data_IF_980721553471
#
_entry.id   IF_980721553471
#
_cell.length_a   1.000
_cell.length_b   1.000
_cell.length_c   1.000
_cell.angle_alpha   90.00
_cell.angle_beta   90.00
_cell.angle_gamma   90.00
#
_symmetry.space_group_name_H-M   'P 1'
#
loop_
_entity.id
_entity.type
_entity.pdbx_description
1 polymer ?
#
# COMPACT_ATOMS: atom_id res chain seq x y z
N UNK A 1 19.26 -31.85 5.25
CA UNK A 1 20.80 -32.12 5.22
C UNK A 1 21.20 -31.33 4.14
N UNK A 2 21.63 -30.36 4.12
CA UNK A 2 23.05 -29.49 3.71
C UNK A 2 22.69 -28.27 4.09
N UNK A 3 23.68 -27.75 5.40
CA UNK A 3 24.45 -26.68 5.34
C UNK A 3 25.39 -26.21 4.37
N UNK A 4 25.18 -24.82 4.39
CA UNK A 4 26.84 -24.35 3.55
C UNK A 4 27.09 -22.80 4.11
N UNK A 5 27.78 -23.30 5.04
CA UNK A 5 29.18 -22.89 5.84
C UNK A 5 29.35 -21.37 4.70
N UNK A 6 28.98 -20.30 6.08
CA UNK A 6 29.43 -19.11 5.63
C UNK A 6 31.07 -18.78 6.12
N UNK A 7 32.11 -18.68 5.49
CA UNK A 7 33.23 -18.06 5.13
C UNK A 7 33.85 -17.02 5.44
N UNK A 8 34.29 -17.18 6.81
CA UNK A 8 35.32 -15.89 7.03
C UNK A 8 36.61 -15.46 6.27
N UNK A 9 36.15 -13.95 5.78
CA UNK A 9 37.40 -13.12 5.31
C UNK A 9 37.96 -11.99 5.63
N UNK A 10 38.81 -11.93 6.81
CA UNK A 10 39.32 -10.93 7.41
C UNK A 10 40.68 -11.21 6.90
N UNK A 11 40.84 -9.76 6.55
CA UNK A 11 42.47 -8.99 6.76
C UNK A 11 43.23 -9.19 4.90
N UNK A 12 43.82 -8.03 4.34
CA UNK A 12 44.41 -7.42 4.24
C UNK A 12 44.49 -5.94 3.70
N UNK A 13 44.58 -4.69 4.37
CA UNK A 13 45.19 -3.25 3.58
C UNK A 13 45.94 -3.54 2.31
N UNK A 14 45.53 -2.72 1.63
CA UNK A 14 46.12 -1.76 0.43
C UNK A 14 45.40 -0.81 0.17
N UNK A 15 45.25 0.24 -0.10
CA UNK A 15 46.53 1.38 0.18
C UNK A 15 46.18 2.35 -1.28
N UNK A 16 45.30 3.38 -1.07
CA UNK A 16 45.27 4.46 -2.16
C UNK A 16 44.22 4.46 -3.25
N UNK A 17 43.02 5.06 -2.61
CA UNK A 17 42.10 6.06 -3.34
C UNK A 17 41.08 6.54 -2.66
N UNK A 18 41.42 7.64 -2.17
CA UNK A 18 40.69 8.60 -1.17
C UNK A 18 39.99 9.62 -1.79
N UNK A 19 38.43 9.54 -2.21
CA UNK A 19 37.68 10.25 -1.90
C UNK A 19 36.40 9.50 -2.32
N UNK A 20 35.08 10.39 -1.81
CA UNK A 20 33.85 9.75 -1.83
C UNK A 20 33.45 8.78 -1.29
N UNK A 21 33.63 8.05 -0.23
CA UNK A 21 32.71 7.26 0.61
C UNK A 21 32.43 7.82 1.85
N UNK A 22 31.80 8.93 1.99
CA UNK A 22 30.96 9.21 3.49
C UNK A 22 29.65 9.66 3.25
N UNK A 23 28.83 8.88 3.06
CA UNK A 23 27.15 9.37 3.53
C UNK A 23 26.76 8.08 4.62
N UNK A 24 27.53 8.13 5.17
CA UNK A 24 27.00 7.27 6.63
C UNK A 24 26.30 8.36 6.97
N UNK A 25 24.76 8.39 7.39
CA UNK A 25 24.08 8.62 8.03
C UNK A 25 24.25 9.89 8.74
N UNK A 26 23.83 11.16 8.70
CA UNK A 26 23.72 12.41 9.10
C UNK A 26 22.26 13.31 8.26
N UNK A 27 20.95 12.62 8.19
CA UNK A 27 19.83 13.50 7.94
C UNK A 27 19.85 13.51 9.77
N UNK A 28 20.58 14.40 10.34
CA UNK A 28 20.32 14.97 11.27
C UNK A 28 18.89 14.68 12.31
N UNK A 29 18.37 14.16 12.95
CA UNK A 29 16.91 14.67 12.95
C UNK A 29 16.60 16.03 13.42
N UNK A 30 17.29 16.44 14.18
CA UNK A 30 17.06 18.13 14.22
C UNK A 30 16.95 19.23 13.22
N UNK A 31 17.56 19.23 11.42
CA UNK A 31 16.65 20.21 10.87
C UNK A 31 15.43 20.55 10.26
N UNK A 32 14.76 19.07 10.50
CA UNK A 32 13.71 18.88 10.11
C UNK A 32 12.64 19.64 11.15
N UNK A 33 12.32 18.86 12.46
CA UNK A 33 12.07 19.78 13.51
C UNK A 33 12.52 20.72 13.61
N UNK A 34 13.92 21.80 13.78
CA UNK A 34 14.22 23.05 13.81
C UNK A 34 13.24 24.12 12.85
N UNK A 35 13.71 23.42 11.65
CA UNK A 35 12.74 24.12 10.96
C UNK A 35 11.62 24.43 10.95
N UNK A 36 10.66 23.21 11.09
CA UNK A 36 9.19 23.04 11.70
C UNK A 36 9.33 24.14 12.95
N UNK A 37 9.89 23.38 14.16
CA UNK A 37 9.98 24.48 15.13
C UNK A 37 10.24 26.13 14.75
N UNK A 38 10.83 26.83 13.71
CA UNK A 38 10.93 27.93 13.15
C UNK A 38 9.28 28.70 13.16
N UNK A 39 8.96 27.68 11.98
CA UNK A 39 7.98 27.95 10.94
C UNK A 39 6.67 27.51 11.86
N UNK A 40 6.80 27.15 13.33
CA UNK A 40 5.76 26.93 13.97
C UNK A 40 4.76 25.87 13.45
N UNK A 41 4.69 25.02 12.52
CA UNK A 41 4.14 23.78 12.23
C UNK A 41 4.78 22.77 11.22
N UNK A 42 4.29 22.01 10.84
CA UNK A 42 5.02 20.49 10.49
C UNK A 42 4.77 20.31 9.12
N UNK A 43 5.34 20.87 8.09
CA UNK A 43 4.63 20.74 6.56
C UNK A 43 5.11 19.49 6.11
N UNK A 44 4.21 18.54 5.59
CA UNK A 44 3.84 17.09 4.92
C UNK A 44 3.57 16.87 3.74
N UNK A 45 4.61 16.53 2.69
CA UNK A 45 4.06 16.24 1.09
C UNK A 45 3.66 14.80 1.19
N UNK A 46 2.49 14.59 0.97
CA UNK A 46 2.68 12.52 1.22
C UNK A 46 1.43 12.81 -0.29
N UNK A 47 1.75 11.53 -0.73
CA UNK A 47 1.67 10.94 -2.11
C UNK A 47 0.64 9.91 -2.12
N UNK A 48 -0.01 9.21 -2.01
CA UNK A 48 -0.47 8.16 -2.32
C UNK A 48 -1.41 7.71 -3.98
N UNK A 49 -1.63 6.56 -4.59
CA UNK A 49 -2.29 6.83 -5.84
C UNK A 49 -3.19 5.63 -5.84
N UNK A 50 -3.05 4.70 -4.72
CA UNK A 50 -4.09 3.43 -4.99
C UNK A 50 -4.89 3.79 -3.30
N UNK A 51 -5.77 2.87 -3.26
CA UNK A 51 -6.67 1.86 -1.90
C UNK A 51 -5.83 1.95 -0.93
N UNK A 52 -4.91 1.07 -0.99
CA UNK A 52 -4.14 0.22 -0.04
C UNK A 52 -3.00 1.13 0.55
N UNK A 53 -2.59 2.02 -0.25
CA UNK A 53 -1.39 3.30 -0.29
C UNK A 53 -2.25 4.19 0.05
N UNK A 54 -3.26 4.82 -0.01
CA UNK A 54 -4.64 5.69 0.94
C UNK A 54 -5.11 5.11 2.50
N UNK A 55 -5.15 4.06 2.46
CA UNK A 55 -5.21 3.19 4.29
C UNK A 55 -3.88 3.59 4.60
N UNK A 56 -2.86 3.06 3.98
CA UNK A 56 -1.40 3.67 4.86
C UNK A 56 -1.68 4.71 5.29
N UNK A 57 -1.60 5.90 4.06
CA UNK A 57 -1.09 6.85 4.52
C UNK A 57 -1.90 7.54 5.37
N UNK A 58 -3.35 7.13 5.76
CA UNK A 58 -4.17 8.09 6.91
C UNK A 58 -3.76 7.85 8.24
N UNK A 59 -3.38 5.88 8.08
CA UNK A 59 -2.48 5.78 9.21
C UNK A 59 -1.31 6.48 9.66
N UNK A 60 -0.60 6.50 9.16
CA UNK A 60 0.56 7.70 9.30
C UNK A 60 0.26 8.71 9.74
N UNK A 61 -0.96 9.68 8.78
CA UNK A 61 -1.02 11.01 9.05
C UNK A 61 -1.58 10.93 10.25
N UNK A 62 -2.52 10.20 10.98
CA UNK A 62 -3.06 9.70 12.10
C UNK A 62 -1.73 10.20 13.56
N UNK A 63 -0.84 8.86 12.58
CA UNK A 63 0.01 8.54 13.82
C UNK A 63 1.09 9.98 14.19
N UNK A 64 0.99 10.70 13.30
CA UNK A 64 1.84 11.89 12.98
C UNK A 64 1.46 13.20 13.92
N UNK A 65 0.07 13.28 13.78
CA UNK A 65 -0.32 13.99 14.28
C UNK A 65 -0.68 13.69 15.79
N UNK A 66 -0.56 12.51 16.22
CA UNK A 66 -0.38 11.96 17.83
C UNK A 66 1.05 12.43 18.53
N UNK A 67 2.23 12.37 17.48
CA UNK A 67 3.17 12.05 18.28
C UNK A 67 4.24 13.55 17.65
N UNK A 68 3.36 14.63 17.07
CA UNK A 68 4.30 15.71 16.27
C UNK A 68 4.07 16.75 17.73
N UNK A 69 5.03 17.23 18.21
CA UNK A 69 5.46 18.36 19.27
C UNK A 69 4.82 19.50 18.79
N UNK A 70 3.84 19.41 17.39
CA UNK A 70 3.75 20.87 16.83
C UNK A 70 2.53 20.33 15.81
N UNK A 71 1.49 21.73 15.10
CA UNK A 71 0.70 21.75 14.27
C UNK A 71 0.69 21.03 12.97
N UNK A 72 0.71 20.07 12.51
CA UNK A 72 0.88 19.61 11.44
C UNK A 72 -0.13 19.84 10.24
N UNK A 73 0.55 20.11 8.82
CA UNK A 73 -0.34 20.54 7.83
C UNK A 73 -0.27 19.03 6.85
N UNK A 74 -0.65 18.71 6.07
CA UNK A 74 -0.77 17.64 5.08
C UNK A 74 -1.21 18.52 3.76
N UNK A 75 -0.18 18.27 2.38
CA UNK A 75 -1.03 18.22 1.44
C UNK A 75 -0.53 17.63 0.83
N UNK A 76 -0.87 17.23 -0.84
CA UNK A 76 -0.80 16.13 -1.85
C UNK A 76 -1.53 14.99 -2.29
N UNK A 77 -2.07 14.06 -2.24
CA UNK A 77 -2.64 13.62 -3.29
C UNK A 77 -3.23 11.86 -2.50
N UNK A 78 -4.31 11.95 -1.84
CA UNK A 78 -4.83 10.83 -1.53
C UNK A 78 -6.12 10.59 -1.99
N UNK A 79 -6.15 9.67 -1.08
CA UNK A 79 -7.94 9.16 -1.89
C UNK A 79 -8.81 9.74 -0.45
N UNK A 80 -9.95 8.51 -0.03
CA UNK A 80 -11.07 9.35 1.15
C UNK A 80 -10.41 8.86 2.38
N UNK A 81 -9.60 8.15 3.02
CA UNK A 81 -9.06 7.66 4.19
C UNK A 81 -8.31 8.82 4.40
N UNK A 82 -7.30 9.28 3.65
CA UNK A 82 -6.28 10.16 3.67
C UNK A 82 -7.07 11.58 3.99
N UNK A 83 -8.17 11.97 2.95
CA UNK A 83 -8.71 13.02 3.28
C UNK A 83 -9.96 13.06 4.55
N UNK A 84 -9.88 12.04 5.05
CA UNK A 84 -10.75 12.12 6.70
C UNK A 84 -9.81 12.74 7.34
N UNK A 85 -8.80 12.33 7.48
CA UNK A 85 -6.82 12.75 7.88
C UNK A 85 -7.09 13.88 7.83
N UNK A 86 -7.63 14.93 6.80
CA UNK A 86 -7.63 16.06 6.29
C UNK A 86 -6.51 16.71 5.32
N UNK A 87 -6.33 15.85 4.82
CA UNK A 87 -6.14 16.14 3.91
C UNK A 87 -7.07 16.63 2.60
N UNK A 88 -6.44 17.90 1.97
CA UNK A 88 -7.28 17.99 0.42
C UNK A 88 -6.50 17.61 -0.60
N UNK A 89 -7.41 16.83 -1.20
CA UNK A 89 -6.53 16.00 -2.32
C UNK A 89 -6.49 17.13 -3.66
N UNK A 90 -5.12 17.08 -4.35
CA UNK A 90 -4.97 18.35 -5.67
C UNK A 90 -6.06 17.56 -6.66
N UNK A 91 -6.39 16.51 -6.64
CA UNK A 91 -7.02 15.64 -7.84
C UNK A 91 -7.49 14.44 -7.16
N UNK A 92 -8.48 13.58 -7.91
CA UNK A 92 -9.03 11.87 -7.76
C UNK A 92 -7.64 10.88 -7.71
N UNK A 93 -7.65 10.33 -6.72
CA UNK A 93 -6.69 9.40 -6.65
C UNK A 93 -6.73 8.37 -7.51
N UNK A 94 -8.11 8.21 -8.37
CA UNK A 94 -7.84 7.05 -9.21
C UNK A 94 -7.29 7.69 -10.49
N UNK A 95 -7.22 9.18 -10.68
CA UNK A 95 -6.21 9.56 -11.68
C UNK A 95 -4.68 8.98 -12.05
N UNK A 96 -4.56 8.41 -11.04
CA UNK A 96 -2.96 8.38 -11.20
C UNK A 96 -2.69 6.53 -10.68
N UNK A 97 -3.96 5.97 -10.72
CA UNK A 97 -3.91 4.79 -10.30
C UNK A 97 -3.83 3.69 -11.23
N UNK A 98 -2.91 3.87 -12.38
CA UNK A 98 -3.06 3.21 -13.61
C UNK A 98 -1.76 2.07 -13.57
N UNK A 99 -1.96 0.89 -13.51
CA UNK A 99 -1.25 -0.41 -13.81
C UNK A 99 -1.11 -1.02 -15.06
N UNK A 100 -0.43 -1.26 -15.79
CA UNK A 100 -0.39 -1.78 -17.35
C UNK A 100 0.37 -1.04 -18.34
N UNK A 101 1.19 -1.90 -19.05
CA UNK A 101 2.53 -0.75 -19.88
C UNK A 101 1.18 -0.69 -21.36
N UNK A 102 0.57 -1.23 -21.31
CA UNK A 102 -0.71 -1.14 -22.80
C UNK A 102 -2.01 -0.15 -22.24
N UNK A 103 -2.33 -0.31 -20.90
CA UNK A 103 -3.13 0.88 -20.70
C UNK A 103 -2.83 1.98 -20.49
N UNK A 104 -1.84 2.21 -19.65
CA UNK A 104 -1.04 3.45 -19.73
C UNK A 104 -1.06 4.67 -20.79
N UNK A 105 -1.05 3.89 -22.16
CA UNK A 105 -1.06 5.16 -23.96
C UNK A 105 -2.31 6.02 -23.11
N UNK A 106 -3.47 5.70 -23.94
CA UNK A 106 -4.47 6.47 -23.39
C UNK A 106 -4.38 8.03 -21.73
N UNK A 107 -3.80 7.47 -21.16
CA UNK A 107 -3.97 8.36 -19.80
C UNK A 107 -2.44 9.19 -19.52
N UNK A 108 -1.28 8.94 -20.43
CA UNK A 108 -0.24 8.93 -20.33
C UNK A 108 -0.39 10.59 -20.43
N UNK A 109 -0.92 11.83 -21.13
CA UNK A 109 -1.54 12.98 -21.34
C UNK A 109 -1.70 13.73 -19.45
N UNK A 110 -2.88 13.28 -19.22
CA UNK A 110 -3.70 13.12 -17.72
C UNK A 110 -2.07 12.94 -16.89
N UNK A 111 -1.81 11.90 -16.48
CA UNK A 111 -0.68 11.34 -15.98
C UNK A 111 0.68 12.58 -16.15
N UNK A 112 1.01 13.14 -17.04
CA UNK A 112 1.89 13.96 -17.13
C UNK A 112 1.21 15.60 -16.28
N UNK A 113 -0.05 15.76 -16.84
CA UNK A 113 -0.73 17.04 -16.12
C UNK A 113 -0.42 17.04 -14.59
N UNK A 114 -1.01 15.62 -14.00
CA UNK A 114 -1.33 15.41 -12.39
C UNK A 114 -0.15 15.65 -12.19
N UNK A 115 1.16 15.13 -12.75
CA UNK A 115 2.60 15.24 -12.59
C UNK A 115 3.44 16.46 -12.21
N UNK A 116 2.51 17.11 -13.46
CA UNK A 116 3.29 18.63 -13.07
C UNK A 116 2.23 19.51 -11.89
N UNK A 117 1.15 19.21 -11.81
CA UNK A 117 0.39 19.21 -10.75
C UNK A 117 0.93 19.18 -9.54
N UNK A 118 1.33 18.00 -8.95
CA UNK A 118 1.94 17.53 -8.05
C UNK A 118 3.05 18.33 -7.86
N UNK A 119 4.05 18.45 -8.97
CA UNK A 119 5.54 18.98 -8.55
C UNK A 119 5.26 20.80 -8.49
N UNK A 120 4.03 20.90 -8.48
CA UNK A 120 4.14 22.35 -8.67
C UNK A 120 3.42 23.22 -7.30
N UNK A 121 2.62 21.99 -6.84
CA UNK A 121 1.71 21.75 -5.47
C UNK A 121 2.81 21.88 -4.12
N UNK A 122 3.68 20.67 -4.45
CA UNK A 122 4.51 20.52 -3.91
C UNK A 122 5.86 21.71 -3.85
N UNK A 123 6.41 22.26 -4.39
CA UNK A 123 6.93 23.49 -4.54
C UNK A 123 6.20 24.86 -4.18
N UNK A 124 5.30 24.98 -4.06
CA UNK A 124 4.71 25.96 -3.59
C UNK A 124 4.43 25.95 -1.88
N UNK A 125 4.25 24.20 -1.48
CA UNK A 125 3.86 24.48 -0.01
C UNK A 125 5.16 24.72 0.74
N UNK A 126 5.94 24.02 0.22
CA UNK A 126 7.58 24.13 1.03
C UNK A 126 7.59 23.21 1.82
N UNK A 127 7.20 22.40 1.38
CA UNK A 127 7.30 20.69 2.61
C UNK A 127 8.48 20.47 3.51
N UNK A 128 8.38 20.40 5.00
CA UNK A 128 9.37 20.01 5.39
C UNK A 128 9.95 18.28 5.07
N UNK A 129 9.01 17.40 4.80
CA UNK A 129 9.05 16.02 4.84
C UNK A 129 8.18 15.83 3.66
N UNK A 130 8.65 15.01 2.40
CA UNK A 130 8.08 14.38 1.49
C UNK A 130 7.94 12.85 1.43
N UNK A 131 6.36 12.51 1.89
CA UNK A 131 6.22 11.06 1.88
C UNK A 131 5.42 10.49 0.54
N UNK A 132 5.65 9.12 -0.24
CA UNK A 132 5.19 8.31 -1.19
C UNK A 132 5.11 7.22 -0.21
N UNK A 133 3.63 6.69 -0.78
CA UNK A 133 3.04 5.75 -0.28
C UNK A 133 2.26 4.70 -1.38
N UNK A 134 3.74 3.64 -1.85
CA UNK A 134 3.29 2.74 -3.03
C UNK A 134 2.92 3.67 -4.58
N UNK A 135 2.15 3.27 -5.43
CA UNK A 135 1.92 4.12 -6.55
C UNK A 135 3.72 4.23 -7.42
N UNK A 136 5.16 2.88 -7.66
CA UNK A 136 6.19 3.31 -7.56
C UNK A 136 6.27 4.33 -9.17
N UNK A 137 5.42 3.53 -10.14
CA UNK A 137 5.34 4.52 -11.36
C UNK A 137 5.33 6.12 -11.17
N UNK A 138 4.20 6.30 -10.39
CA UNK A 138 4.22 7.86 -10.63
C UNK A 138 4.82 8.58 -9.45
N UNK A 139 4.81 8.15 -8.08
CA UNK A 139 6.08 8.19 -6.71
C UNK A 139 7.65 8.58 -7.45
N UNK A 140 7.76 7.34 -7.79
CA UNK A 140 9.21 7.64 -8.48
C UNK A 140 9.45 8.81 -9.31
N UNK A 141 8.56 8.79 -10.57
CA UNK A 141 8.82 9.70 -11.30
C UNK A 141 9.12 11.30 -10.65
N UNK A 142 7.85 11.41 -9.74
CA UNK A 142 7.53 12.69 -8.81
C UNK A 142 8.90 13.28 -8.11
N UNK A 143 9.23 11.82 -7.45
CA UNK A 143 10.59 12.15 -6.32
C UNK A 143 11.52 12.24 -7.36
N UNK A 144 12.22 11.91 -8.47
CA UNK A 144 13.01 12.34 -9.00
C UNK A 144 13.06 13.92 -9.93
N UNK A 145 11.64 14.14 -10.43
CA UNK A 145 11.85 15.35 -10.61
C UNK A 145 11.64 16.11 -9.83
N UNK A 146 11.23 16.01 -8.98
CA UNK A 146 11.37 17.14 -7.11
C UNK A 146 12.94 17.45 -6.96
N UNK A 147 13.18 16.55 -7.08
CA UNK A 147 15.17 16.54 -6.38
C UNK A 147 15.68 17.39 -7.52
N UNK A 148 15.70 16.54 -9.42
CA UNK A 148 16.26 17.96 -10.25
C UNK A 148 15.86 18.94 -9.94
N UNK A 149 14.39 19.42 -9.89
CA UNK A 149 14.28 20.48 -10.01
C UNK A 149 14.17 21.30 -8.72
N UNK A 150 15.19 20.57 -7.32
CA UNK A 150 15.28 21.89 -6.26
C UNK A 150 17.07 22.19 -6.58
N UNK A 151 17.95 20.93 -7.32
CA UNK A 151 18.97 20.97 -7.48
C UNK A 151 19.32 22.02 -8.43
N UNK A 152 18.32 22.14 -9.79
CA UNK A 152 18.62 23.15 -9.91
C UNK A 152 18.51 24.82 -9.88
N UNK A 153 17.70 24.82 -8.63
CA UNK A 153 16.99 26.44 -8.04
C UNK A 153 18.11 26.76 -6.74
N UNK A 154 18.83 25.99 -6.58
CA UNK A 154 19.96 25.65 -5.84
C UNK A 154 19.78 25.91 -4.43
N UNK A 155 17.95 25.28 -4.23
CA UNK A 155 17.43 25.82 -2.86
C UNK A 155 18.31 25.43 -1.85
N UNK A 156 18.50 26.09 -0.92
CA UNK A 156 18.89 25.86 0.42
C UNK A 156 18.68 24.43 1.28
N UNK A 157 17.32 24.25 1.18
CA UNK A 157 16.89 23.01 2.39
C UNK A 157 16.40 22.01 1.17
N UNK A 158 16.80 20.92 1.00
CA UNK A 158 15.86 19.78 0.22
C UNK A 158 14.84 18.94 1.11
N UNK A 159 13.85 19.17 0.89
CA UNK A 159 13.39 18.53 1.70
C UNK A 159 13.70 16.42 2.03
N UNK A 160 13.70 15.90 3.17
CA UNK A 160 14.26 14.41 2.52
C UNK A 160 12.71 14.04 2.52
N UNK A 161 13.33 13.13 1.33
CA UNK A 161 12.13 11.90 0.33
C UNK A 161 11.99 10.53 1.35
N UNK A 162 10.79 10.43 2.05
CA UNK A 162 10.09 8.70 2.16
C UNK A 162 9.41 8.31 1.46
N UNK A 163 10.08 6.70 1.16
CA UNK A 163 8.92 5.90 0.33
C UNK A 163 8.75 4.85 1.40
N UNK A 164 7.02 4.70 1.24
CA UNK A 164 6.19 3.53 1.99
C UNK A 164 6.09 2.59 1.03
N UNK A 165 6.58 1.21 1.66
CA UNK A 165 6.32 0.00 0.86
C UNK A 165 7.26 0.09 -0.42
N UNK A 166 8.18 -0.97 0.27
CA UNK A 166 9.35 -1.21 -0.86
C UNK A 166 8.82 -1.66 -2.39
N UNK A 167 9.60 -1.44 -3.05
CA UNK A 167 9.42 -2.11 -4.54
C UNK A 167 9.72 -3.63 -4.46
N UNK A 168 9.03 -4.16 -5.27
CA UNK A 168 8.42 -5.82 -5.24
C UNK A 168 10.21 -6.37 -5.72
N UNK A 169 11.52 -6.05 -5.20
CA UNK A 169 12.55 -6.16 -5.95
C UNK A 169 12.56 -7.93 -5.87
N UNK A 170 12.13 -8.52 -5.31
CA UNK A 170 11.97 -9.79 -5.03
C UNK A 170 11.38 -10.57 -5.59
N UNK A 171 10.53 -10.03 -6.36
CA UNK A 171 9.61 -10.36 -7.69
C UNK A 171 10.32 -10.45 -9.35
N UNK A 172 11.19 -10.05 -9.50
CA UNK A 172 11.88 -9.85 -10.81
C UNK A 172 13.31 -10.01 -10.41
N UNK A 173 13.79 -11.38 -10.94
CA UNK A 173 15.69 -11.55 -11.01
C UNK A 173 16.19 -10.36 -11.56
N UNK A 174 17.14 -10.05 -10.39
CA UNK A 174 18.04 -9.08 -11.04
C UNK A 174 17.63 -7.38 -10.36
N UNK A 175 16.32 -7.45 -9.75
CA UNK A 175 15.92 -6.17 -9.37
C UNK A 175 16.39 -5.24 -8.91
N UNK A 176 16.62 -6.12 -8.05
CA UNK A 176 18.00 -5.77 -6.68
C UNK A 176 18.94 -4.51 -6.95
N UNK A 177 19.54 -4.92 -7.99
CA UNK A 177 20.44 -3.87 -8.43
C UNK A 177 19.79 -2.63 -8.63
N UNK A 178 18.53 -2.02 -9.27
CA UNK A 178 17.56 -0.81 -9.01
C UNK A 178 17.50 -0.46 -8.20
N UNK A 179 17.38 -0.79 -6.68
CA UNK A 179 17.55 -0.09 -5.19
C UNK A 179 18.67 0.89 -5.22
N UNK A 180 20.24 0.55 -5.96
CA UNK A 180 21.29 1.60 -5.70
C UNK A 180 20.65 3.02 -7.00
N UNK A 181 19.47 2.50 -7.43
CA UNK A 181 19.25 4.01 -8.51
C UNK A 181 18.26 4.56 -7.20
N UNK A 182 17.62 4.24 -6.68
CA UNK A 182 16.74 4.92 -5.93
C UNK A 182 17.74 5.91 -5.02
N UNK A 183 18.40 5.52 -4.30
CA UNK A 183 18.87 6.43 -3.71
C UNK A 183 19.52 7.56 -3.89
N UNK A 184 19.38 7.86 -5.34
CA UNK A 184 19.78 9.06 -5.80
C UNK A 184 18.27 10.08 -5.80
N UNK A 185 17.24 9.42 -4.99
CA UNK A 185 16.32 10.17 -5.09
C UNK A 185 15.30 10.10 -3.90
N UNK A 186 15.47 9.06 -2.97
CA UNK A 186 15.21 8.74 -1.67
C UNK A 186 15.79 8.46 -0.84
N UNK A 187 15.45 9.21 0.55
CA UNK A 187 16.70 8.95 1.33
C UNK A 187 16.45 8.27 2.29
N UNK A 188 14.88 7.64 2.32
CA UNK A 188 14.74 6.45 3.39
C UNK A 188 13.10 5.47 3.18
N UNK A 189 13.29 4.39 3.10
CA UNK A 189 11.99 3.75 2.42
C UNK A 189 11.77 2.85 4.13
N UNK A 190 10.57 3.29 4.10
CA UNK A 190 9.55 2.06 5.32
C UNK A 190 9.34 0.86 4.41
N UNK A 191 9.85 -0.50 5.11
CA UNK A 191 10.13 -1.71 4.80
C UNK A 191 8.80 -2.35 5.51
N UNK A 192 7.90 -3.10 4.23
CA UNK A 192 6.65 -4.19 5.17
C UNK A 192 6.90 -5.24 5.08
N UNK A 193 8.22 -5.92 4.64
CA UNK A 193 8.14 -7.37 5.11
C UNK A 193 9.74 -7.28 5.73
N UNK A 194 9.89 -8.39 6.12
CA UNK A 194 11.14 -8.36 7.40
C UNK A 194 12.70 -8.57 6.66
N UNK A 195 12.88 -9.12 5.63
CA UNK A 195 13.85 -9.38 5.04
C UNK A 195 14.18 -8.19 3.93
N UNK A 196 13.19 -7.10 3.71
CA UNK A 196 13.67 -5.68 2.70
C UNK A 196 14.29 -4.95 3.29
N UNK A 197 14.23 -5.07 4.23
CA UNK A 197 15.24 -4.30 5.11
C UNK A 197 16.85 -4.16 4.73
N UNK A 198 17.16 -5.45 4.71
CA UNK A 198 18.58 -5.74 5.14
C UNK A 198 18.83 -5.53 3.00
N UNK A 199 18.16 -6.18 2.35
CA UNK A 199 18.43 -5.94 0.33
C UNK A 199 18.79 -4.64 0.49
N UNK A 200 17.49 -3.75 0.86
CA UNK A 200 17.84 -2.90 0.66
C UNK A 200 19.16 -1.80 0.90
N UNK A 201 20.02 -2.06 2.23
CA UNK A 201 20.66 -1.40 3.06
C UNK A 201 21.82 -2.15 2.17
N UNK A 202 21.48 -3.33 1.97
CA UNK A 202 23.05 -3.71 0.79
C UNK A 202 23.23 -3.60 -0.16
N UNK A 203 22.12 -2.98 -0.44
CA UNK A 203 22.17 -2.24 -2.28
C UNK A 203 22.52 -0.75 -2.06
N UNK A 204 22.33 -0.43 -1.11
CA UNK A 204 23.35 1.32 -0.26
C UNK A 204 21.51 2.17 -0.67
N UNK A 205 20.15 1.57 -0.14
CA UNK A 205 19.25 2.19 0.21
C UNK A 205 19.65 2.13 1.66
N UNK A 206 19.04 3.15 2.32
CA UNK A 206 18.31 3.03 3.66
C UNK A 206 16.89 2.78 3.60
N UNK A 207 16.93 1.98 5.18
CA UNK A 207 15.56 1.49 4.93
C UNK A 207 15.63 1.03 6.02
N UNK A 208 14.39 1.33 6.61
CA UNK A 208 13.72 0.35 8.30
C UNK A 208 12.19 -0.67 7.56
N UNK A 209 12.51 -1.83 8.42
CA UNK A 209 10.59 -3.00 8.79
C UNK A 209 10.11 -2.24 9.76
N UNK A 210 9.35 -1.81 9.20
CA UNK A 210 8.38 -1.14 10.50
C UNK A 210 6.90 -2.00 10.68
N UNK A 211 6.85 -3.05 10.08
CA UNK A 211 5.80 -4.10 10.27
C UNK A 211 4.79 -4.14 9.29
N UNK A 212 4.02 -5.35 8.96
CA UNK A 212 3.12 -5.13 8.09
C UNK A 212 1.79 -4.37 8.38
N UNK A 213 1.78 -3.56 7.34
CA UNK A 213 0.39 -2.46 7.60
C UNK A 213 -0.92 -3.10 8.09
N UNK A 214 -1.61 -4.25 7.63
CA UNK A 214 -2.58 -5.71 7.85
C UNK A 214 -2.16 -6.02 9.56
N UNK A 215 -1.24 -5.58 10.41
CA UNK A 215 -1.31 -5.80 11.45
C UNK A 215 -2.03 -4.99 12.49
N UNK A 216 -2.11 -3.66 11.94
CA UNK A 216 -2.94 -2.31 12.36
C UNK A 216 -4.66 -3.26 11.92
N UNK A 217 -4.82 -3.27 10.99
CA UNK A 217 -6.39 -3.87 10.68
C UNK A 217 -6.30 -5.09 12.31
N UNK A 218 -5.99 -5.98 12.68
CA UNK A 218 -5.72 -7.27 13.68
C UNK A 218 -5.72 -6.30 15.18
N UNK A 219 -4.12 -5.66 15.06
CA UNK A 219 -5.22 -4.71 16.45
C UNK A 219 -6.25 -3.78 16.62
N UNK A 220 -6.56 -3.07 15.88
CA UNK A 220 -8.05 -2.39 15.75
C UNK A 220 -9.12 -3.45 16.05
N UNK A 221 -9.18 -5.04 15.65
CA UNK A 221 -10.07 -5.84 15.88
C UNK A 221 -10.02 -6.77 17.12
N UNK A 222 -9.09 -6.38 18.33
CA UNK A 222 -9.25 -6.71 19.64
C UNK A 222 -8.80 -8.25 19.72
N UNK A 223 -7.61 -8.61 19.33
CA UNK A 223 -6.94 -10.31 18.83
C UNK A 223 -6.52 -10.88 20.23
N UNK A 224 -6.91 -11.96 20.22
CA UNK A 224 -5.82 -13.08 21.15
C UNK A 224 -4.85 -13.79 19.94
N UNK A 225 -3.77 -13.37 21.08
CA UNK A 225 -2.52 -13.62 20.11
C UNK A 225 -2.41 -15.61 20.39
N UNK A 226 -2.64 -16.05 19.25
CA UNK A 226 -2.23 -17.66 19.66
C UNK A 226 -0.81 -18.45 19.40
N UNK A 227 -0.74 -19.58 20.04
CA UNK A 227 0.63 -20.23 19.82
C UNK A 227 1.02 -20.25 18.42
N UNK A 228 0.27 -20.29 17.22
CA UNK A 228 0.57 -19.92 15.62
C UNK A 228 0.75 -19.21 15.39
N UNK A 229 0.70 -17.89 16.02
CA UNK A 229 0.78 -16.35 15.04
C UNK A 229 -0.88 -15.41 15.64
N UNK A 230 -1.02 -14.35 14.89
CA UNK A 230 -2.15 -13.28 15.47
C UNK A 230 -3.07 -14.39 14.10
N UNK A 231 -4.50 -13.85 14.74
CA UNK A 231 -5.60 -14.82 14.30
C UNK A 231 -7.09 -14.02 14.01
N UNK A 232 -7.36 -13.20 13.42
CA UNK A 232 -8.67 -12.82 13.17
C UNK A 232 -9.84 -13.41 13.28
N UNK A 233 -10.88 -13.69 14.38
CA UNK A 233 -11.83 -14.03 14.71
C UNK A 233 -12.76 -13.42 14.17
N UNK A 234 -13.65 -13.49 13.11
CA UNK A 234 -15.09 -13.33 12.93
C UNK A 234 -15.82 -14.19 13.25
N UNK A 235 -17.63 -13.16 13.43
CA UNK A 235 -18.86 -14.21 13.80
C UNK A 235 -19.37 -14.75 13.05
N UNK A 236 -18.38 -15.85 12.59
CA UNK A 236 -19.37 -16.63 11.07
C UNK A 236 -20.53 -16.97 11.09
N UNK A 237 -20.92 -17.59 12.75
CA UNK A 237 -22.49 -17.86 12.68
C UNK A 237 -23.35 -16.81 12.50
N UNK A 238 -23.28 -15.44 13.39
CA UNK A 238 -23.69 -14.57 13.18
C UNK A 238 -23.79 -13.96 11.45
N UNK A 239 -22.89 -13.87 10.87
CA UNK A 239 -23.04 -13.23 9.36
C UNK A 239 -24.00 -14.39 8.95
N UNK A 240 -23.71 -15.45 8.93
CA UNK A 240 -24.53 -16.72 8.70
C UNK A 240 -26.30 -16.24 8.80
N UNK A 241 -26.37 -16.04 10.51
CA UNK A 241 -27.57 -15.98 10.68
C UNK A 241 -28.28 -14.76 10.17
N UNK A 242 -27.39 -13.31 9.92
CA UNK A 242 -27.56 -12.05 9.45
C UNK A 242 -28.34 -12.46 7.77
N UNK A 243 -27.46 -13.20 7.04
CA UNK A 243 -28.25 -13.17 5.90
C UNK A 243 -28.70 -14.42 5.76
N UNK A 244 -29.42 -15.04 6.43
CA UNK A 244 -30.31 -15.88 6.33
C UNK A 244 -29.73 -16.92 5.64
N UNK A 245 -28.87 -17.84 5.93
CA UNK A 245 -27.24 -18.73 5.94
C UNK A 245 -27.63 -20.00 6.66
N UNK A 246 -27.96 -21.34 6.68
CA UNK A 246 -27.90 -22.71 7.34
C UNK A 246 -26.35 -22.59 7.46
N UNK A 247 -25.83 -23.34 8.64
CA UNK A 247 -24.94 -23.73 9.52
C UNK A 247 -24.01 -24.61 8.20
N UNK A 248 -24.93 -25.32 7.06
CA UNK A 248 -24.60 -26.00 5.97
C UNK A 248 -24.11 -25.90 5.03
N UNK A 249 -24.46 -24.33 4.68
CA UNK A 249 -24.78 -23.92 3.13
C UNK A 249 -22.88 -23.56 2.97
N UNK A 250 -22.79 -24.04 2.01
CA UNK A 250 -21.02 -23.78 1.10
C UNK A 250 -21.02 -22.45 0.86
N UNK A 251 -20.44 -21.56 1.60
CA UNK A 251 -19.95 -19.97 1.08
C UNK A 251 -18.73 -20.15 0.36
N UNK A 252 -18.20 -19.11 -0.58
CA UNK A 252 -17.40 -18.85 -0.97
C UNK A 252 -17.09 -17.45 -1.51
N UNK A 253 -16.11 -17.25 -1.03
CA UNK A 253 -15.49 -15.58 -0.29
C UNK A 253 -14.87 -15.08 -1.82
N UNK A 254 -15.28 -13.69 -2.49
CA UNK A 254 -14.89 -13.95 -3.99
C UNK A 254 -14.38 -12.58 -3.62
N UNK A 255 -12.16 -12.18 -3.89
CA UNK A 255 -12.01 -11.14 -3.74
C UNK A 255 -11.82 -10.64 -5.28
N UNK A 256 -12.58 -10.04 -5.68
CA UNK A 256 -12.25 -9.26 -7.25
C UNK A 256 -11.34 -8.58 -7.45
N UNK A 257 -10.88 -7.76 -6.98
CA UNK A 257 -9.83 -7.16 -6.43
C UNK A 257 -9.84 -5.37 -6.58
N UNK A 258 -9.39 -4.61 -6.54
CA UNK A 258 -9.14 -2.96 -5.97
C UNK A 258 -9.58 -1.90 -6.90
N UNK A 259 -9.28 -2.64 -8.31
CA UNK A 259 -9.29 -1.65 -9.16
C UNK A 259 -10.45 -1.96 -10.18
N UNK A 260 -10.74 -1.24 -10.92
CA UNK A 260 -12.15 -1.31 -11.77
C UNK A 260 -11.35 -2.54 -13.37
N UNK A 261 -10.23 -2.42 -13.47
CA UNK A 261 -9.87 -3.09 -14.30
C UNK A 261 -9.75 -4.54 -14.37
N UNK A 262 -9.06 -5.15 -12.92
CA UNK A 262 -9.03 -6.58 -12.08
C UNK A 262 -10.22 -6.72 -12.08
N UNK A 263 -11.42 -5.87 -11.49
CA UNK A 263 -12.64 -6.42 -11.26
C UNK A 263 -13.46 -6.79 -12.62
N UNK A 264 -13.39 -6.49 -13.61
CA UNK A 264 -14.16 -6.23 -15.15
C UNK A 264 -13.61 -7.29 -15.56
N UNK A 265 -12.30 -8.06 -15.35
CA UNK A 265 -11.75 -8.95 -15.97
C UNK A 265 -11.90 -10.35 -15.08
N UNK A 266 -12.06 -10.51 -13.70
CA UNK A 266 -12.23 -11.36 -13.07
C UNK A 266 -13.47 -11.55 -12.58
N UNK A 267 -14.42 -10.85 -12.52
CA UNK A 267 -15.93 -11.09 -12.01
C UNK A 267 -16.60 -12.12 -13.29
N UNK A 268 -16.41 -11.94 -14.68
CA UNK A 268 -17.27 -13.07 -15.67
C UNK A 268 -16.22 -14.42 -15.36
N UNK A 269 -15.00 -14.20 -15.02
CA UNK A 269 -14.15 -15.83 -14.64
C UNK A 269 -15.19 -16.50 -13.42
N UNK A 270 -15.15 -15.79 -12.40
CA UNK A 270 -15.81 -16.10 -10.97
C UNK A 270 -17.27 -16.46 -11.18
N UNK A 271 -18.31 -15.97 -12.25
CA UNK A 271 -19.42 -15.92 -12.64
C UNK A 271 -19.27 -17.44 -13.18
N UNK A 272 -18.75 -17.52 -14.18
CA UNK A 272 -18.57 -18.74 -14.76
C UNK A 272 -17.97 -20.25 -13.83
N UNK A 273 -17.42 -19.63 -12.98
CA UNK A 273 -16.80 -20.70 -11.71
C UNK A 273 -17.87 -20.74 -11.02
N UNK A 274 -18.75 -20.23 -10.30
CA UNK A 274 -19.66 -20.28 -9.52
C UNK A 274 -20.79 -21.07 -10.45
N UNK A 275 -21.20 -20.77 -11.83
CA UNK A 275 -22.03 -21.42 -12.45
C UNK A 275 -21.72 -22.98 -12.71
N UNK A 276 -20.41 -23.12 -13.17
CA UNK A 276 -19.88 -24.65 -12.65
C UNK A 276 -19.99 -25.17 -11.80
N UNK A 277 -20.48 -24.57 -10.18
CA UNK A 277 -20.00 -24.77 -8.82
C UNK A 277 -21.73 -25.81 -8.49
N UNK A 278 -22.52 -24.62 -8.63
CA UNK A 278 -23.54 -24.67 -8.55
C UNK A 278 -24.83 -26.12 -8.23
N UNK A 279 -24.50 -26.89 -9.15
CA UNK A 279 -25.05 -28.62 -9.13
C UNK A 279 -24.46 -29.63 -7.98
N UNK A 280 -22.76 -29.10 -7.24
CA UNK A 280 -22.37 -29.32 -6.76
C UNK A 280 -22.19 -29.55 -5.37
N UNK A 281 -22.66 -28.22 -4.62
CA UNK A 281 -23.14 -27.70 -3.22
C UNK A 281 -24.47 -27.71 -3.00
N UNK A 282 -24.97 -28.31 -2.21
CA UNK A 282 -26.21 -27.74 -1.68
C UNK A 282 -25.97 -26.21 -1.10
N UNK A 283 -27.23 -25.20 -1.27
CA UNK A 283 -26.89 -23.56 -0.57
C UNK A 283 -25.90 -22.72 -1.11
N UNK A 284 -24.97 -23.31 -1.92
CA UNK A 284 -23.76 -22.51 -2.70
C UNK A 284 -24.58 -21.04 -3.03
N UNK A 285 -23.44 -20.07 -2.10
CA UNK A 285 -23.87 -18.80 -1.29
C UNK A 285 -22.08 -18.03 -2.11
N UNK A 286 -22.16 -17.19 -2.87
CA UNK A 286 -21.38 -15.90 -2.92
C UNK A 286 -21.30 -14.76 -2.12
N UNK A 287 -20.09 -14.50 -1.53
CA UNK A 287 -19.58 -13.45 -0.79
C UNK A 287 -19.07 -12.54 -1.72
N UNK A 288 -19.20 -11.05 -1.86
CA UNK A 288 -18.25 -10.79 -2.93
C UNK A 288 -17.63 -9.38 -2.07
N UNK A 289 -16.49 -9.07 -2.16
CA UNK A 289 -15.78 -8.14 -1.18
C UNK A 289 -15.76 -6.29 -2.31
N UNK A 290 -16.16 -5.77 -1.49
CA UNK A 290 -16.14 -4.12 -3.34
C UNK A 290 -15.30 -3.39 -2.25
N UNK A 291 -14.47 -3.31 -3.32
CA UNK A 291 -13.18 -2.67 -2.88
C UNK A 291 -13.94 -1.15 -2.84
N UNK A 292 -13.45 -0.13 -1.51
CA UNK A 292 -13.88 1.15 -1.81
C UNK A 292 -13.62 2.01 -2.65
N UNK A 293 -13.97 2.21 -3.65
CA UNK A 293 -13.72 2.26 -4.72
C UNK A 293 -15.27 3.02 -6.03
N UNK A 294 -15.56 3.80 -6.02
CA UNK A 294 -17.14 4.28 -6.86
C UNK A 294 -17.24 3.47 -8.29
N UNK A 295 -16.12 3.88 -8.88
CA UNK A 295 -16.28 2.54 -10.18
C UNK A 295 -16.41 1.02 -10.04
N UNK A 296 -15.61 0.40 -8.72
CA UNK A 296 -15.69 -0.88 -8.55
C UNK A 296 -16.94 -1.10 -7.92
N UNK A 297 -17.66 -0.71 -7.04
CA UNK A 297 -19.33 -0.70 -6.39
C UNK A 297 -19.89 -0.30 -7.41
N UNK A 298 -19.94 0.54 -8.60
CA UNK A 298 -21.21 0.61 -9.78
C UNK A 298 -20.91 -0.88 -10.41
N UNK A 299 -19.71 -1.29 -10.48
CA UNK A 299 -19.61 -1.98 -11.51
C UNK A 299 -20.01 -3.77 -11.17
N UNK A 300 -20.01 -3.99 -9.89
CA UNK A 300 -20.08 -4.72 -9.24
C UNK A 300 -21.54 -4.83 -9.02
N UNK A 301 -22.26 -4.16 -8.36
CA UNK A 301 -23.55 -4.39 -8.08
C UNK A 301 -24.08 -4.10 -9.23
N UNK A 302 -23.92 -4.04 -10.92
CA UNK A 302 -24.67 -4.28 -11.93
C UNK A 302 -24.18 -5.89 -12.64
N UNK A 303 -23.17 -6.57 -12.28
CA UNK A 303 -22.61 -7.59 -13.04
C UNK A 303 -23.41 -9.09 -12.20
N UNK A 304 -23.22 -8.47 -10.90
CA UNK A 304 -24.20 -9.45 -9.57
C UNK A 304 -25.62 -9.51 -9.62
N UNK A 305 -26.26 -8.51 -10.52
CA UNK A 305 -27.40 -9.06 -11.25
C UNK A 305 -28.10 -10.23 -11.58
N UNK A 306 -26.92 -10.52 -12.73
CA UNK A 306 -27.27 -12.00 -13.22
C UNK A 306 -26.59 -12.73 -12.72
N UNK A 307 -26.25 -13.06 -11.24
CA UNK A 307 -25.08 -13.74 -10.82
C UNK A 307 -25.88 -15.28 -10.75
N UNK A 308 -25.12 -16.30 -10.80
CA UNK A 308 -25.69 -17.83 -11.04
C UNK A 308 -26.65 -18.71 -9.48
N UNK A 309 -25.97 -17.90 -8.36
CA UNK A 309 -26.13 -18.35 -7.37
C UNK A 309 -26.57 -17.00 -6.14
N UNK A 310 -26.86 -17.29 -4.74
CA UNK A 310 -27.01 -16.13 -3.78
C UNK A 310 -25.60 -15.57 -3.79
N UNK A 311 -25.76 -14.21 -4.09
CA UNK A 311 -25.13 -13.07 -3.47
C UNK A 311 -24.94 -12.27 -2.37
N UNK A 312 -24.04 -12.10 -1.27
CA UNK A 312 -24.10 -11.04 -0.67
C UNK A 312 -23.13 -10.13 -1.00
N UNK A 313 -22.93 -8.78 -0.48
CA UNK A 313 -21.89 -8.14 -1.08
C UNK A 313 -21.86 -7.31 0.08
N UNK A 314 -19.96 -7.49 0.22
CA UNK A 314 -19.26 -6.76 1.72
C UNK A 314 -19.16 -5.56 0.97
N UNK A 315 -19.33 -4.21 1.32
CA UNK A 315 -18.79 -3.37 0.80
C UNK A 315 -17.38 -2.80 1.80
N UNK A 316 -16.74 -2.37 1.29
CA UNK A 316 -15.11 -1.23 1.38
C UNK A 316 -15.29 -0.61 2.61
N UNK A 317 -14.31 -0.29 3.27
CA UNK A 317 -14.57 0.13 5.12
C UNK A 317 -14.93 -0.73 5.61
N UNK A 318 -15.44 -1.74 5.91
CA UNK A 318 -16.35 -2.70 7.18
C UNK A 318 -15.22 -3.86 7.51
N UNK A 319 -14.15 -3.53 8.21
CA UNK A 319 -13.34 -4.14 8.92
C UNK A 319 -13.99 -5.50 9.19
N UNK A 320 -14.57 -5.57 10.66
CA UNK A 320 -15.41 -6.64 11.55
C UNK A 320 -16.33 -7.75 10.42
N UNK A 321 -17.57 -6.95 9.61
CA UNK A 321 -18.28 -7.52 8.83
C UNK A 321 -17.31 -8.46 7.76
N UNK A 322 -16.23 -7.86 7.32
CA UNK A 322 -15.19 -8.29 6.44
C UNK A 322 -14.51 -9.82 6.75
N UNK A 323 -14.51 -9.58 8.10
CA UNK A 323 -13.23 -11.25 8.72
C UNK A 323 -14.28 -11.61 9.50
N UNK A 324 -16.03 -11.42 9.74
CA UNK A 324 -17.15 -12.29 9.92
C UNK A 324 -17.62 -12.95 8.75
N UNK A 325 -17.62 -12.54 7.62
CA UNK A 325 -17.52 -13.04 6.09
C UNK A 325 -16.31 -14.14 5.83
N UNK A 326 -15.21 -13.65 6.21
CA UNK A 326 -14.27 -14.42 6.29
C UNK A 326 -14.13 -15.93 6.52
N UNK A 327 -14.54 -15.84 8.23
CA UNK A 327 -14.75 -16.99 9.21
C UNK A 327 -15.86 -17.77 8.96
N UNK A 328 -17.20 -17.49 8.01
CA UNK A 328 -18.31 -18.07 7.42
C UNK A 328 -18.00 -18.92 6.07
N UNK A 329 -16.90 -18.84 5.55
CA UNK A 329 -16.23 -18.57 4.01
C UNK A 329 -15.43 -20.30 4.28
N UNK A 330 -15.91 -21.08 3.30
CA UNK A 330 -15.42 -22.53 3.12
C UNK A 330 -14.17 -22.10 2.16
N UNK A 331 -14.17 -21.57 1.47
CA UNK A 331 -13.27 -21.28 -0.20
C UNK A 331 -13.16 -19.79 -0.01
N UNK A 332 -12.17 -19.19 -0.47
CA UNK A 332 -11.94 -17.84 -1.09
C UNK A 332 -11.32 -18.18 -2.53
N UNK A 333 -11.51 -17.22 -3.36
CA UNK A 333 -10.64 -17.13 -4.56
C UNK A 333 -10.35 -15.51 -4.62
N UNK A 334 -9.30 -14.84 -4.67
CA UNK A 334 -8.72 -13.91 -4.45
C UNK A 334 -7.75 -13.61 -5.60
N UNK A 335 -7.48 -11.87 -5.68
CA UNK A 335 -6.92 -11.75 -7.34
C UNK A 335 -5.50 -11.18 -6.88
N UNK A 336 -5.27 -10.59 -5.84
CA UNK A 336 -4.00 -9.63 -5.08
C UNK A 336 -3.48 -10.54 -4.29
N UNK A 337 -2.04 -10.55 -3.86
CA UNK A 337 -1.30 -10.84 -3.18
C UNK A 337 -1.92 -10.44 -1.31
N UNK A 338 -2.19 -9.02 -1.35
CA UNK A 338 -2.48 -8.96 -0.35
C UNK A 338 -3.69 -9.37 0.55
N UNK A 339 -4.63 -9.61 -0.89
CA UNK A 339 -5.75 -10.57 0.03
C UNK A 339 -5.15 -11.67 0.58
N UNK A 340 -4.76 -12.57 -0.18
CA UNK A 340 -4.13 -13.77 0.01
C UNK A 340 -3.46 -13.55 1.61
N UNK A 341 -2.59 -12.78 1.82
CA UNK A 341 -2.29 -12.77 3.49
C UNK A 341 -3.38 -12.26 4.33
N UNK A 342 -4.49 -11.52 3.89
CA UNK A 342 -5.65 -10.90 4.51
C UNK A 342 -6.40 -12.16 4.92
N UNK A 343 -6.32 -13.00 4.07
CA UNK A 343 -7.01 -14.59 3.94
C UNK A 343 -6.19 -15.78 4.80
N UNK A 344 -5.00 -15.46 4.94
CA UNK A 344 -4.13 -16.26 6.14
C UNK A 344 -4.41 -15.46 7.10
N UNK A 345 -5.11 -14.42 7.81
CA UNK A 345 -4.69 -14.17 9.07
C UNK A 345 -6.62 -14.68 9.57
N UNK A 346 -7.44 -14.70 8.93
CA UNK A 346 -8.93 -15.17 9.04
C UNK A 346 -9.01 -16.69 9.64
N UNK A 347 -9.79 -16.81 10.16
CA UNK A 347 -9.90 -18.08 10.99
C UNK A 347 -11.35 -17.81 11.60
#
# INVERSE_FOLDING_TARGET
MMVRTVRNLNTKSDGGFLANWRRSFSVSRQPVIDMASKDGELRVFIVAGEVSGDNIGSRLMASLKKLSPMPIRFAGVGGLMMSNQGLKSLFPMEDISVMGIWELLPHLNKLRVNLKQTMEAALLFKPHVIVTVDSKGFSFRFLKQLRARYDQQALVSLPPHFHYVAPSFWAWKGAEKRLKALSEFIDHVFCILPFEEEVCKVHGLAATFVGHPMLEDVWELEMDATENGWIVKGNGGEFQSKHGKSSESTIITLLPGSRLQEVERMIPIFSDTMELLKDSFSELTTVVHVAPNRHVEEYVSKAVFEWPVSVVLIPGGSPQLKYDAYSASNVALCTSGTAAIELQLAQ
#
